data_IF_225827987014
#
_entry.id   IF_225827987014
#
_cell.length_a   1.000
_cell.length_b   1.000
_cell.length_c   1.000
_cell.angle_alpha   90.00
_cell.angle_beta   90.00
_cell.angle_gamma   90.00
#
_symmetry.space_group_name_H-M   'P 1'
#
loop_
_entity.id
_entity.type
_entity.pdbx_description
1 polymer ?
#
# COMPACT_ATOMS: atom_id res chain seq x y z
N UNK A 1 3.31 -22.69 -23.84
CA UNK A 1 2.63 -22.49 -22.81
C UNK A 1 1.38 -21.71 -23.01
N UNK A 2 0.40 -22.14 -23.09
CA UNK A 2 -1.33 -22.06 -23.42
C UNK A 2 -1.67 -20.14 -22.63
N UNK A 3 -2.17 -19.68 -23.84
CA UNK A 3 -2.91 -18.42 -22.65
C UNK A 3 -4.06 -18.56 -21.35
N UNK A 4 -4.79 -20.15 -21.75
CA UNK A 4 -5.15 -20.46 -20.69
C UNK A 4 -5.61 -20.71 -19.78
N UNK A 5 -4.08 -21.28 -19.42
CA UNK A 5 -2.86 -21.68 -18.07
C UNK A 5 -2.85 -20.19 -17.41
N UNK A 6 -2.36 -19.29 -18.00
CA UNK A 6 -2.17 -17.79 -17.35
C UNK A 6 -3.89 -17.84 -17.02
N UNK A 7 -4.53 -17.59 -17.84
CA UNK A 7 -6.21 -16.97 -17.38
C UNK A 7 -6.77 -17.58 -16.40
N UNK A 8 -6.66 -19.34 -16.36
CA UNK A 8 -7.06 -20.03 -15.05
C UNK A 8 -5.95 -19.94 -13.43
N UNK A 9 -4.69 -19.89 -13.50
CA UNK A 9 -3.75 -19.77 -12.70
C UNK A 9 -4.42 -18.25 -12.08
N UNK A 10 -4.95 -16.65 -12.99
CA UNK A 10 -4.75 -15.68 -12.12
C UNK A 10 -5.59 -15.73 -11.65
N UNK A 11 -7.37 -16.58 -12.60
CA UNK A 11 -8.38 -16.29 -11.68
C UNK A 11 -8.21 -17.20 -9.95
N UNK A 12 -7.60 -18.48 -10.27
CA UNK A 12 -7.45 -19.31 -8.90
C UNK A 12 -6.92 -18.41 -8.22
N UNK A 13 -5.78 -17.68 -8.26
CA UNK A 13 -4.74 -16.61 -7.43
C UNK A 13 -5.97 -15.45 -6.42
N UNK A 14 -6.68 -15.07 -7.59
CA UNK A 14 -7.58 -14.24 -7.36
C UNK A 14 -8.93 -14.65 -6.39
N UNK A 15 -9.31 -15.64 -6.56
CA UNK A 15 -10.50 -16.10 -6.13
C UNK A 15 -9.77 -16.43 -4.69
N UNK A 16 -8.95 -17.21 -4.75
CA UNK A 16 -7.83 -17.68 -3.12
C UNK A 16 -7.61 -16.54 -2.64
N UNK A 17 -6.85 -15.23 -2.88
CA UNK A 17 -6.67 -13.94 -2.38
C UNK A 17 -8.15 -13.79 -1.75
N UNK A 18 -9.17 -13.47 -2.52
CA UNK A 18 -10.08 -12.29 -1.56
C UNK A 18 -10.87 -13.65 -0.85
N UNK A 19 -11.39 -15.06 -1.27
CA UNK A 19 -11.51 -15.50 0.18
C UNK A 19 -10.24 -15.47 1.11
N UNK A 20 -9.39 -15.13 1.42
CA UNK A 20 -8.83 -14.56 2.71
C UNK A 20 -9.03 -13.36 3.26
N UNK A 21 -9.96 -12.55 2.83
CA UNK A 21 -10.49 -11.59 3.20
C UNK A 21 -11.82 -11.68 3.92
N UNK A 22 -11.97 -11.52 5.15
CA UNK A 22 -12.77 -11.64 5.89
C UNK A 22 -14.05 -10.69 5.97
N UNK A 23 -15.36 -10.64 6.41
CA UNK A 23 -16.80 -9.95 6.50
C UNK A 23 -16.31 -8.92 6.86
N UNK A 24 -15.13 -8.34 7.89
CA UNK A 24 -14.81 -7.20 8.60
C UNK A 24 -13.76 -6.59 8.34
N UNK A 25 -13.03 -7.34 6.51
CA UNK A 25 -11.38 -6.73 6.11
C UNK A 25 -10.35 -7.29 6.77
N UNK A 26 -10.75 -8.09 7.77
CA UNK A 26 -9.62 -8.61 8.10
C UNK A 26 -9.01 -9.86 7.38
N UNK A 27 -7.37 -9.95 7.56
CA UNK A 27 -7.12 -11.30 6.81
C UNK A 27 -7.27 -12.34 7.67
N UNK A 28 -7.78 -13.76 6.95
CA UNK A 28 -8.26 -14.52 8.21
C UNK A 28 -6.43 -15.05 8.46
N UNK A 29 -5.46 -15.03 7.51
CA UNK A 29 -4.37 -15.29 8.54
C UNK A 29 -4.19 -14.51 9.38
N UNK A 30 -3.84 -14.44 11.06
CA UNK A 30 -3.88 -13.24 11.88
C UNK A 30 -2.14 -13.39 11.89
N UNK A 31 -1.03 -13.91 11.46
CA UNK A 31 0.11 -13.65 11.59
C UNK A 31 0.59 -12.58 10.36
N UNK A 32 -0.24 -11.87 9.31
CA UNK A 32 -0.32 -11.10 8.38
C UNK A 32 -1.17 -10.07 8.32
N UNK A 33 -2.02 -9.90 9.22
CA UNK A 33 -3.39 -9.59 9.60
C UNK A 33 -2.78 -8.37 10.03
N UNK A 34 -1.44 -7.64 11.28
CA UNK A 34 -0.97 -6.69 11.98
C UNK A 34 -0.16 -6.38 10.75
N UNK A 35 0.25 -6.18 10.13
CA UNK A 35 1.13 -5.53 9.19
C UNK A 35 1.05 -5.35 7.67
N UNK A 36 1.02 -3.93 7.61
CA UNK A 36 0.35 -3.22 6.09
C UNK A 36 1.09 -3.64 5.11
N UNK A 37 2.28 -4.47 5.39
CA UNK A 37 3.65 -5.06 4.21
C UNK A 37 2.73 -6.09 3.29
N UNK A 38 1.80 -7.03 4.53
CA UNK A 38 1.12 -8.00 3.75
C UNK A 38 -0.38 -7.78 3.08
N UNK A 39 -0.57 -6.53 3.36
CA UNK A 39 -2.03 -6.19 2.42
C UNK A 39 -2.20 -4.89 1.36
N UNK A 40 -1.25 -3.95 1.75
CA UNK A 40 -1.11 -2.73 0.61
C UNK A 40 -1.33 -3.06 -0.62
N UNK A 41 -0.63 -4.32 -1.71
CA UNK A 41 -0.98 -4.83 -3.32
C UNK A 41 -2.18 -5.17 -3.22
N UNK A 42 -2.57 -6.07 -2.39
CA UNK A 42 -4.06 -6.79 -2.12
C UNK A 42 -4.91 -6.05 -2.47
N UNK A 43 -5.23 -5.06 -2.11
CA UNK A 43 -6.37 -4.03 -2.34
C UNK A 43 -6.43 -3.74 -3.95
N UNK A 44 -5.29 -3.51 -4.66
CA UNK A 44 -5.38 -3.23 -5.81
C UNK A 44 -5.80 -4.25 -6.70
N UNK A 45 -5.09 -5.76 -6.31
CA UNK A 45 -4.71 -6.82 -6.76
C UNK A 45 -6.94 -7.15 -6.96
N UNK A 46 -7.23 -7.02 -5.65
CA UNK A 46 -8.75 -7.25 -5.71
C UNK A 46 -9.79 -6.69 -6.13
N UNK A 47 -9.49 -5.70 -6.71
CA UNK A 47 -10.23 -4.25 -7.53
C UNK A 47 -9.80 -4.25 -8.82
N UNK A 48 -8.74 -5.00 -9.48
CA UNK A 48 -8.77 -5.21 -10.84
C UNK A 48 -9.25 -6.44 -11.37
N UNK A 49 -9.08 -7.41 -10.12
CA UNK A 49 -9.63 -8.47 -11.01
C UNK A 49 -10.70 -8.94 -10.67
N UNK A 50 -11.87 -7.75 -9.99
CA UNK A 50 -13.36 -7.41 -10.10
C UNK A 50 -14.13 -8.18 -8.46
N UNK A 51 -12.93 -8.79 -7.30
CA UNK A 51 -13.19 -8.80 -6.17
C UNK A 51 -13.62 -7.67 -5.86
N UNK A 52 -14.65 -7.06 -6.14
CA UNK A 52 -14.68 -5.38 -5.48
C UNK A 52 -15.27 -5.19 -4.27
N UNK A 53 -15.75 -6.41 -3.39
CA UNK A 53 -16.24 -6.31 -2.29
C UNK A 53 -15.05 -6.55 -1.36
N UNK A 54 -14.81 -7.69 -1.63
CA UNK A 54 -13.45 -7.88 -0.77
C UNK A 54 -12.51 -7.11 -0.73
N UNK A 55 -11.80 -6.05 -2.07
CA UNK A 55 -11.27 -4.95 -1.84
C UNK A 55 -11.84 -3.94 -1.02
N UNK A 56 -13.00 -3.91 -1.06
CA UNK A 56 -13.21 -2.09 -0.35
C UNK A 56 -13.35 -2.73 1.46
N UNK A 57 -13.72 -4.18 1.51
CA UNK A 57 -13.58 -4.11 2.51
C UNK A 57 -12.35 -4.43 3.81
N UNK A 58 -11.37 -4.71 2.48
CA UNK A 58 -9.80 -4.54 2.77
C UNK A 58 -9.49 -3.06 3.20
N UNK A 59 -10.01 -1.98 2.13
CA UNK A 59 -9.51 -0.72 2.16
C UNK A 59 -10.27 -0.07 3.58
N UNK A 60 -11.05 -0.10 3.69
CA UNK A 60 -12.41 0.14 4.71
C UNK A 60 -11.28 -0.09 6.19
N UNK A 61 -10.77 -1.64 6.26
CA UNK A 61 -9.74 -1.46 7.25
C UNK A 61 -8.29 -1.29 7.34
N UNK A 62 -7.86 -1.15 6.30
CA UNK A 62 -6.71 0.10 6.12
C UNK A 62 -6.93 1.37 6.26
N UNK A 63 -7.95 2.05 5.96
CA UNK A 63 -8.20 3.26 6.45
C UNK A 63 -8.49 3.11 8.19
N UNK A 64 -9.50 2.78 8.77
CA UNK A 64 -9.43 2.18 10.40
C UNK A 64 -8.56 1.85 11.21
N UNK A 65 -7.46 1.14 10.98
CA UNK A 65 -6.64 0.55 11.56
C UNK A 65 -4.78 1.17 10.93
N UNK A 66 -4.71 1.90 9.76
CA UNK A 66 -3.87 1.87 9.86
C UNK A 66 -3.18 3.55 9.18
N UNK A 67 -4.52 4.16 8.71
CA UNK A 67 -4.49 5.89 8.03
C UNK A 67 -4.38 6.54 9.48
N UNK A 68 -2.88 7.51 9.53
CA UNK A 68 -3.02 8.44 10.20
C UNK A 68 -3.54 9.77 10.02
N UNK A 69 -3.39 10.30 10.64
CA UNK A 69 -3.94 12.00 10.77
C UNK A 69 -3.45 13.08 9.79
N UNK A 70 -2.39 12.59 9.25
CA UNK A 70 -1.10 13.33 8.22
C UNK A 70 -1.22 12.87 7.13
N UNK A 71 -2.16 11.53 6.97
CA UNK A 71 -2.16 11.04 5.21
C UNK A 71 -1.31 10.11 5.40
N UNK A 72 -0.35 9.40 6.52
CA UNK A 72 0.52 8.48 6.54
C UNK A 72 -0.51 6.74 6.87
N UNK A 73 -0.03 6.17 6.30
CA UNK A 73 -0.38 4.26 6.79
C UNK A 73 0.49 3.68 7.67
N UNK A 74 0.53 3.39 8.61
CA UNK A 74 1.50 3.03 9.56
C UNK A 74 1.46 1.78 10.36
N UNK A 75 1.83 0.38 10.31
CA UNK A 75 1.56 -0.86 10.99
C UNK A 75 2.02 -0.50 12.26
N UNK A 76 2.97 -0.26 13.07
CA UNK A 76 3.43 -0.05 14.40
C UNK A 76 3.37 1.36 14.88
N UNK A 77 1.89 2.46 15.23
CA UNK A 77 2.56 3.45 15.77
C UNK A 77 3.04 3.44 16.87
N UNK A 78 4.58 4.27 17.17
CA UNK A 78 4.66 3.93 18.41
C UNK A 78 4.93 5.70 19.14
N UNK A 79 4.35 5.89 20.30
CA UNK A 79 4.15 7.17 20.78
C UNK A 79 5.53 8.04 20.60
N UNK A 80 6.55 6.97 20.94
CA UNK A 80 7.82 7.63 21.26
C UNK A 80 8.61 8.66 19.96
N UNK A 81 7.91 8.30 18.64
CA UNK A 81 8.19 8.88 17.42
C UNK A 81 8.92 7.85 16.40
N UNK A 82 8.99 6.54 17.08
CA UNK A 82 10.31 5.45 16.11
C UNK A 82 9.20 4.58 15.85
N UNK A 83 7.95 5.17 14.74
CA UNK A 83 7.00 4.29 13.97
C UNK A 83 7.88 3.09 13.37
N UNK A 84 7.33 2.44 13.31
CA UNK A 84 7.89 1.22 12.06
C UNK A 84 6.76 1.07 10.94
N UNK A 85 7.15 1.17 10.13
CA UNK A 85 5.89 0.63 8.50
C UNK A 85 5.84 -0.22 8.79
N UNK A 86 6.79 -1.15 8.98
CA UNK A 86 6.42 -2.80 9.04
C UNK A 86 7.11 -3.52 9.80
N UNK A 87 6.59 -4.55 9.87
CA UNK A 87 7.87 -5.75 10.70
C UNK A 87 8.70 -6.04 9.98
N UNK A 88 8.61 -6.02 8.66
CA UNK A 88 9.65 -6.66 7.45
C UNK A 88 11.17 -5.18 7.40
N UNK A 89 11.96 -5.79 7.60
CA UNK A 89 13.06 -4.55 8.09
C UNK A 89 13.32 -3.70 6.19
N UNK A 90 13.05 -4.28 5.15
CA UNK A 90 13.39 -3.94 3.73
C UNK A 90 11.87 -2.93 3.75
N UNK A 91 10.84 -3.54 4.16
CA UNK A 91 9.78 -2.48 3.90
C UNK A 91 9.40 -1.14 4.62
N UNK A 92 10.06 -1.62 5.99
CA UNK A 92 10.09 -0.07 6.85
C UNK A 92 11.00 0.83 5.93
N UNK A 93 12.28 0.40 5.03
CA UNK A 93 13.00 1.09 3.93
C UNK A 93 12.44 2.03 3.23
N UNK A 94 11.25 1.21 2.45
CA UNK A 94 10.33 2.07 1.46
C UNK A 94 8.76 2.63 2.32
N UNK A 95 9.37 4.04 2.65
CA UNK A 95 8.42 4.47 3.72
C UNK A 95 6.87 4.88 2.65
N UNK A 96 7.63 5.91 1.66
CA UNK A 96 5.99 5.86 0.98
C UNK A 96 5.44 5.21 -0.43
N UNK A 97 6.08 3.71 -0.28
CA UNK A 97 6.14 2.74 -1.41
C UNK A 97 4.28 2.05 -0.93
N UNK A 98 4.24 1.70 0.12
CA UNK A 98 3.08 1.39 0.37
C UNK A 98 2.03 2.56 0.30
N UNK A 99 2.47 3.75 0.48
CA UNK A 99 1.61 4.50 0.85
C UNK A 99 0.92 5.03 -0.97
N UNK A 100 1.91 4.73 -1.82
CA UNK A 100 1.73 5.01 -3.12
C UNK A 100 0.62 4.22 -3.69
N UNK A 101 1.24 2.90 -3.32
CA UNK A 101 -0.10 1.70 -3.70
C UNK A 101 -1.18 1.48 -3.28
N UNK A 102 -1.54 2.24 -1.96
CA UNK A 102 -3.14 1.99 -1.22
C UNK A 102 -3.57 3.39 -1.67
N UNK A 103 -3.08 4.54 -2.24
CA UNK A 103 -3.25 5.38 -2.82
C UNK A 103 -4.15 5.38 -4.25
N UNK A 104 -2.80 5.04 -4.92
CA UNK A 104 -3.54 4.15 -6.58
C UNK A 104 -4.79 3.65 -5.85
N UNK A 105 -4.88 2.33 -5.22
CA UNK A 105 -5.79 1.74 -5.57
C UNK A 105 -7.17 2.48 -4.74
N UNK A 106 -7.25 3.31 -3.79
CA UNK A 106 -7.94 4.24 -3.18
C UNK A 106 -8.56 4.75 -4.14
N UNK A 107 -7.96 5.62 -5.31
CA UNK A 107 -7.95 6.54 -6.21
C UNK A 107 -8.90 5.78 -7.43
N UNK A 108 -8.26 4.55 -7.99
CA UNK A 108 -8.80 3.94 -8.77
C UNK A 108 -10.63 3.58 -8.16
N UNK A 109 -10.55 3.48 -7.29
CA UNK A 109 -12.33 2.73 -6.50
C UNK A 109 -13.17 4.08 -6.18
N UNK A 110 -12.83 5.49 -6.30
CA UNK A 110 -13.45 6.66 -5.93
C UNK A 110 -13.27 7.02 -4.22
N UNK A 111 -12.32 6.10 -3.77
CA UNK A 111 -11.86 6.71 -2.21
C UNK A 111 -10.73 7.51 -1.99
N UNK A 112 -11.53 8.46 -2.42
CA UNK A 112 -10.94 10.19 -2.17
C UNK A 112 -10.61 10.45 -1.09
N UNK A 113 -11.31 9.88 -0.13
CA UNK A 113 -11.57 10.15 1.56
C UNK A 113 -10.02 9.57 2.23
N UNK A 114 -9.18 8.85 1.20
CA UNK A 114 -8.40 7.83 1.91
C UNK A 114 -7.15 7.96 0.74
N UNK A 115 -7.28 8.22 -0.60
CA UNK A 115 -6.27 8.81 -1.85
C UNK A 115 -5.96 9.90 -1.63
N UNK A 116 -6.80 11.28 -1.51
CA UNK A 116 -6.32 12.77 -1.13
C UNK A 116 -5.46 12.85 0.10
N UNK A 117 -6.08 12.36 0.85
CA UNK A 117 -4.35 12.24 2.21
C UNK A 117 -3.32 11.56 2.11
N UNK A 118 -3.31 10.48 1.41
CA UNK A 118 -2.59 9.56 1.21
C UNK A 118 -1.21 10.52 -0.04
N UNK A 119 -1.84 10.80 -1.02
CA UNK A 119 -1.23 11.60 -1.84
C UNK A 119 -0.72 12.51 -1.54
N UNK A 120 -1.48 13.52 -0.60
CA UNK A 120 -0.82 15.13 0.31
C UNK A 120 0.80 14.53 1.21
N UNK A 121 0.42 13.48 1.95
CA UNK A 121 1.41 13.13 2.66
C UNK A 121 2.79 12.81 1.67
N UNK A 122 2.70 11.78 0.55
CA UNK A 122 3.68 11.20 -0.43
C UNK A 122 4.19 12.51 -0.98
N UNK A 123 3.31 13.38 -1.29
CA UNK A 123 4.18 15.00 -2.35
C UNK A 123 4.76 15.46 -1.33
N UNK A 124 4.05 15.87 0.13
CA UNK A 124 4.83 16.63 1.25
C UNK A 124 6.28 15.89 1.64
N UNK A 125 6.36 14.82 1.36
CA UNK A 125 7.37 13.68 1.95
C UNK A 125 8.52 13.54 0.53
N UNK A 126 7.94 14.15 -0.50
CA UNK A 126 8.80 13.59 -1.45
C UNK A 126 9.41 14.78 -1.87
N UNK A 127 11.28 14.94 -2.26
CA UNK A 127 11.74 15.84 -2.67
C UNK A 127 12.32 15.38 -4.08
N UNK A 128 12.25 16.25 -4.94
CA UNK A 128 12.99 16.32 -6.58
C UNK A 128 14.65 16.07 -6.24
N UNK A 129 15.18 15.36 -7.01
CA UNK A 129 15.63 15.28 -7.65
C UNK A 129 16.34 15.31 -9.06
N UNK A 130 18.09 15.51 -8.99
CA UNK A 130 17.86 15.62 -10.57
C UNK A 130 17.90 14.29 -11.57
N UNK A 131 17.67 13.17 -11.26
CA UNK A 131 17.24 11.95 -11.32
C UNK A 131 15.68 11.42 -11.08
N UNK A 132 15.03 12.18 -10.63
CA UNK A 132 13.44 12.09 -10.13
C UNK A 132 12.95 12.03 -8.72
N UNK A 133 12.75 11.31 -8.00
CA UNK A 133 12.21 11.89 -6.81
C UNK A 133 12.61 10.71 -5.80
N UNK A 134 12.90 11.24 -4.40
CA UNK A 134 13.29 10.55 -2.88
C UNK A 134 12.37 11.15 -2.25
N UNK A 135 13.03 9.79 -1.14
CA UNK A 135 11.42 10.29 0.22
C UNK A 135 12.61 11.34 1.14
N UNK A 136 12.01 12.26 1.79
CA UNK A 136 12.94 13.37 2.57
C UNK A 136 13.09 12.45 4.02
N UNK A 137 12.54 11.23 4.49
CA UNK A 137 12.98 10.16 5.49
C UNK A 137 14.21 9.24 4.96
N UNK A 138 14.15 9.17 4.18
CA UNK A 138 15.19 8.57 3.43
C UNK A 138 16.74 9.10 3.96
N UNK A 139 16.70 10.51 4.20
CA UNK A 139 18.10 11.56 4.31
C UNK A 139 18.90 11.32 5.61
N UNK A 140 18.10 10.67 6.59
CA UNK A 140 18.09 10.44 7.92
C UNK A 140 19.40 9.09 8.52
N UNK A 141 19.88 8.11 7.50
CA UNK A 141 21.03 7.73 7.85
C UNK A 141 20.96 6.46 7.61
N UNK A 142 21.33 5.70 6.25
CA UNK A 142 21.70 4.77 5.65
C UNK A 142 21.91 4.95 4.20
N UNK A 143 23.57 4.95 3.76
CA UNK A 143 23.83 5.33 2.42
C UNK A 143 23.51 3.85 1.28
N UNK A 144 22.76 3.22 1.68
CA UNK A 144 22.47 1.54 1.11
C UNK A 144 20.71 1.39 0.38
N UNK A 145 20.53 3.00 0.70
CA UNK A 145 19.22 2.84 -0.01
C UNK A 145 18.76 2.26 -1.53
N UNK A 146 18.16 1.13 -2.02
CA UNK A 146 17.79 1.07 -2.78
C UNK A 146 16.91 1.72 -3.48
N UNK A 147 16.92 2.22 -4.93
CA UNK A 147 15.78 3.48 -5.74
C UNK A 147 15.00 2.04 -6.08
N UNK A 148 13.68 1.86 -5.83
CA UNK A 148 12.40 1.67 -6.57
C UNK A 148 11.91 2.73 -6.78
N UNK A 149 12.07 3.12 -8.28
CA UNK A 149 11.32 4.14 -8.96
C UNK A 149 9.50 4.10 -8.48
N UNK A 150 9.46 5.21 -7.88
CA UNK A 150 7.91 5.61 -7.44
C UNK A 150 7.24 4.97 -8.46
N UNK A 151 5.85 4.36 -9.21
CA UNK A 151 5.01 4.66 -9.74
C UNK A 151 4.62 5.46 -10.58
N UNK A 152 5.23 5.76 -11.90
CA UNK A 152 4.99 7.17 -12.43
C UNK A 152 3.58 7.50 -12.55
N UNK A 153 3.32 8.20 -11.57
CA UNK A 153 2.10 8.75 -11.17
C UNK A 153 2.39 10.19 -11.81
N UNK A 154 2.39 10.22 -13.39
CA UNK A 154 2.41 11.89 -13.87
C UNK A 154 0.97 12.61 -13.57
N UNK A 155 1.20 13.37 -12.48
CA UNK A 155 -0.10 14.23 -12.22
C UNK A 155 0.51 16.00 -13.59
N UNK A 156 0.06 15.36 -14.43
CA UNK A 156 0.14 16.84 -15.37
C UNK A 156 -0.76 17.82 -14.21
N UNK A 157 -0.79 18.97 -13.87
CA UNK A 157 -2.02 19.86 -13.63
C UNK A 157 -2.46 21.00 -14.57
#
# INVERSE_FOLDING_TARGET
MSLEKFLYASDQAASYLASQVGPDGVLLDQNVSGDLCSQYKLVTLLLISGHSVEGQRLMERIKRDFLQADGDFVSFPEKSGRERKSSSFPMSHFWIYMNNWIAMGAHRSGRFDISVPAYNFSTKESVKTKSGFQTKLQKTGDENMCSCHPPQILVKV
#
